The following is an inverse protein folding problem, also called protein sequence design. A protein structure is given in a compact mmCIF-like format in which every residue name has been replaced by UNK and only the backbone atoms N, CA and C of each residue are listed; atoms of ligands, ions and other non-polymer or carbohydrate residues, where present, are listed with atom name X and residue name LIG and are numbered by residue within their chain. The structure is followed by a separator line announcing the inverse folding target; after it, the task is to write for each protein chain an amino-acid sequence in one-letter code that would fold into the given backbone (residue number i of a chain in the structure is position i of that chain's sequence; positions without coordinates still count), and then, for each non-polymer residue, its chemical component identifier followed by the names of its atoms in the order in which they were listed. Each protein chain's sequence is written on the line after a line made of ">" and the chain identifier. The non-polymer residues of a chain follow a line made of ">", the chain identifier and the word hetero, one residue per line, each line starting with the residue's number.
data_IF_838432969366
#
_entry.id   IF_838432969366
#
_cell.length_a   1.000
_cell.length_b   1.000
_cell.length_c   1.000
_cell.angle_alpha   90.00
_cell.angle_beta   90.00
_cell.angle_gamma   90.00
#
_symmetry.space_group_name_H-M   'P 1'
#
loop_
_entity.id
_entity.type
_entity.pdbx_description
1 polymer ?
#
# COMPACT_ATOMS: atom_id res chain seq x y z
N UNK A 1 -2.00 -14.99 -0.51
CA UNK A 1 -2.20 -14.41 0.98
C UNK A 1 -3.53 -13.41 0.14
N UNK A 2 -4.60 -13.38 0.47
CA UNK A 2 -5.99 -12.66 -0.20
C UNK A 2 -5.86 -11.57 0.09
N UNK A 3 -4.76 -10.82 0.45
CA UNK A 3 -5.12 -9.48 0.35
C UNK A 3 -4.94 -8.26 -0.66
N UNK A 4 -6.17 -7.47 0.00
CA UNK A 4 -5.99 -6.25 -1.10
C UNK A 4 -5.42 -5.11 -0.85
N UNK A 5 -4.95 -5.37 0.10
CA UNK A 5 -3.96 -3.98 0.61
C UNK A 5 -2.69 -4.83 1.69
N UNK A 6 -1.48 -4.16 1.56
CA UNK A 6 -0.52 -4.00 2.35
C UNK A 6 0.82 -3.13 2.00
N UNK A 7 0.96 -2.60 3.03
CA UNK A 7 2.50 -1.43 3.35
C UNK A 7 3.64 -2.32 3.14
N UNK A 8 4.82 -2.04 2.37
CA UNK A 8 5.75 -2.61 1.96
C UNK A 8 6.60 -1.81 2.07
N UNK A 9 7.86 -2.43 3.12
CA UNK A 9 9.16 -1.38 3.42
C UNK A 9 10.37 -1.97 2.67
N UNK A 10 11.21 -1.24 1.68
CA UNK A 10 12.67 -1.99 0.85
C UNK A 10 13.60 -0.83 1.55
N UNK A 11 14.98 -1.37 1.18
CA UNK A 11 15.90 -0.51 1.08
C UNK A 11 16.26 -0.94 -0.17
N UNK A 12 17.32 0.39 -0.89
CA UNK A 12 17.97 0.10 -2.03
C UNK A 12 19.03 0.63 -1.65
N UNK A 13 20.19 -0.61 -2.43
CA UNK A 13 21.15 -0.46 -2.19
C UNK A 13 21.95 0.76 -2.88
N UNK A 14 23.57 1.15 -2.76
CA UNK A 14 23.69 1.95 -3.79
C UNK A 14 24.46 1.29 -5.45
N UNK A 15 24.39 0.19 -4.97
CA UNK A 15 24.47 -0.59 -6.53
C UNK A 15 22.95 -1.13 -7.19
N UNK A 16 22.12 -0.53 -6.19
CA UNK A 16 20.38 -0.89 -7.18
C UNK A 16 19.86 -1.83 -6.56
N UNK A 17 20.37 -2.95 -6.19
CA UNK A 17 19.96 -3.84 -5.16
C UNK A 17 18.90 -3.69 -4.13
N UNK A 18 17.33 -4.08 -4.98
CA UNK A 18 16.23 -3.78 -3.75
C UNK A 18 16.55 -5.13 -2.31
N UNK A 19 16.49 -4.73 -1.13
CA UNK A 19 16.57 -5.69 0.09
C UNK A 19 14.54 -5.38 0.15
N UNK A 20 14.21 -6.63 0.77
CA UNK A 20 13.07 -6.42 1.35
C UNK A 20 12.91 -6.48 2.28
N UNK A 21 12.06 -5.50 3.41
CA UNK A 21 12.21 -5.68 4.98
C UNK A 21 10.59 -6.30 5.45
N UNK A 22 9.65 -5.63 5.14
CA UNK A 22 8.51 -6.11 5.95
C UNK A 22 7.11 -6.13 4.38
N UNK A 23 6.26 -7.13 4.68
CA UNK A 23 4.67 -6.39 4.43
C UNK A 23 4.20 -7.03 5.36
N UNK A 24 3.57 -4.96 5.65
CA UNK A 24 2.44 -5.45 6.72
C UNK A 24 1.25 -5.05 6.09
N UNK A 25 -0.08 -5.76 6.15
CA UNK A 25 -1.03 -6.41 5.78
C UNK A 25 -2.60 -5.03 6.53
N UNK A 26 -1.44 -4.28 7.70
CA UNK A 26 -2.37 -3.11 7.88
C UNK A 26 -1.25 -2.19 8.16
N UNK A 27 -0.73 -1.77 7.34
CA UNK A 27 0.59 -0.64 7.59
C UNK A 27 -0.23 0.74 7.57
N UNK A 28 0.28 1.58 8.14
CA UNK A 28 -0.35 3.39 8.36
C UNK A 28 -0.16 3.58 6.90
N UNK A 29 -0.92 4.03 6.31
CA UNK A 29 -0.74 5.15 4.67
C UNK A 29 -1.00 6.51 4.88
N UNK A 30 -1.52 7.05 5.82
CA UNK A 30 -2.71 8.32 6.20
C UNK A 30 -1.62 9.24 5.95
N UNK A 31 -0.18 9.19 6.17
CA UNK A 31 0.66 10.36 6.18
C UNK A 31 1.70 10.45 4.79
N UNK A 32 1.28 9.33 3.50
CA UNK A 32 1.52 9.43 1.97
C UNK A 32 0.53 9.78 1.09
N UNK A 33 -0.76 9.83 1.84
CA UNK A 33 -2.20 10.01 1.05
C UNK A 33 -2.00 11.57 0.31
N UNK A 34 -1.94 11.94 -0.74
CA UNK A 34 -1.48 13.07 -1.32
C UNK A 34 -2.78 13.20 -2.65
N UNK A 35 -2.88 14.17 -3.23
CA UNK A 35 -3.36 14.31 -4.47
C UNK A 35 -2.39 13.92 -5.82
N UNK A 36 -1.12 13.64 -5.44
CA UNK A 36 -0.64 12.86 -6.31
C UNK A 36 -0.58 11.14 -5.71
N UNK A 37 -0.96 11.03 -4.93
CA UNK A 37 -1.04 9.42 -4.00
C UNK A 37 -2.44 9.69 -3.78
N UNK A 38 -3.54 9.31 -3.60
CA UNK A 38 -4.54 9.57 -3.31
C UNK A 38 -5.27 8.01 -2.83
N UNK A 39 -4.32 7.70 -1.86
CA UNK A 39 -4.67 6.91 -1.12
C UNK A 39 -5.98 5.86 -0.39
N UNK A 40 -6.57 7.22 0.12
CA UNK A 40 -7.85 6.94 0.77
C UNK A 40 -9.11 7.05 -0.43
N UNK A 41 -9.36 7.30 -1.32
CA UNK A 41 -9.79 7.52 -2.32
C UNK A 41 -9.73 5.91 -3.13
N UNK A 42 -8.57 5.56 -3.09
CA UNK A 42 -8.77 4.00 -3.51
C UNK A 42 -8.63 2.71 -2.56
N UNK A 43 -8.63 3.12 -1.01
CA UNK A 43 -9.14 2.52 -0.47
C UNK A 43 -10.84 2.42 -0.10
N UNK A 44 -11.58 3.68 -0.09
CA UNK A 44 -12.76 3.71 -0.20
C UNK A 44 -13.66 3.10 -1.24
N UNK A 45 -13.13 3.33 -2.60
CA UNK A 45 -13.40 2.38 -3.74
C UNK A 45 -13.44 0.61 -3.87
N UNK A 46 -11.83 0.34 -3.43
CA UNK A 46 -11.82 -0.93 -3.35
C UNK A 46 -13.14 -1.63 -2.34
N UNK A 47 -13.05 -0.70 -0.85
CA UNK A 47 -14.64 -1.00 -0.33
C UNK A 47 -15.73 -1.08 -0.88
N UNK A 48 -16.27 -0.11 -1.64
CA UNK A 48 -17.32 0.35 -2.53
C UNK A 48 -18.15 -1.22 -3.34
N UNK A 49 -16.61 -1.22 -4.07
CA UNK A 49 -16.85 -2.46 -5.14
C UNK A 49 -17.17 -4.14 -4.93
N UNK A 50 -16.42 -3.83 -3.29
CA UNK A 50 -16.57 -5.34 -2.25
C UNK A 50 -18.44 -5.34 -2.11
N UNK A 51 -19.28 -4.15 -1.86
CA UNK A 51 -20.03 -4.24 -1.44
C UNK A 51 -20.89 -4.49 -2.40
N UNK A 52 -20.92 -4.10 -4.09
CA UNK A 52 -21.54 -4.68 -5.09
C UNK A 52 -21.08 -5.71 -5.72
N UNK A 53 -20.50 -6.71 -4.87
CA UNK A 53 -20.09 -8.11 -5.66
C UNK A 53 -21.13 -9.19 -4.11
#
# INVERSE_FOLDING_TARGET
>A
MGLAYFAADFIVQPCGEWIFLEANPSGQWAWANSPDLPLATEISRTLEDWCQT
#
